data_IF_698426283181
#
_entry.id   IF_698426283181
#
_cell.length_a   1.000
_cell.length_b   1.000
_cell.length_c   1.000
_cell.angle_alpha   90.00
_cell.angle_beta   90.00
_cell.angle_gamma   90.00
#
_symmetry.space_group_name_H-M   'P 1'
#
loop_
_entity.id
_entity.type
_entity.pdbx_description
1 polymer ?
#
# COMPACT_ATOMS: atom_id res chain seq x y z
N UNK A 1 43.35 -55.80 1.49
CA UNK A 1 43.57 -54.46 1.32
C UNK A 1 42.42 -54.06 0.46
N UNK A 2 42.00 -54.28 -0.81
CA UNK A 2 40.88 -54.11 -1.45
C UNK A 2 39.31 -54.16 -0.50
N UNK A 3 39.01 -54.48 0.26
CA UNK A 3 37.61 -54.38 0.61
C UNK A 3 37.19 -53.43 1.44
N UNK A 4 38.21 -52.16 1.76
CA UNK A 4 38.40 -51.24 3.02
C UNK A 4 38.08 -49.84 1.62
N UNK A 5 38.16 -50.28 0.64
CA UNK A 5 39.02 -48.86 -0.30
C UNK A 5 37.28 -48.13 -1.23
N UNK A 6 36.59 -49.35 -0.95
CA UNK A 6 35.22 -48.96 -1.67
C UNK A 6 34.42 -47.72 -0.18
N UNK A 7 34.20 -48.42 0.70
CA UNK A 7 33.79 -47.79 2.02
C UNK A 7 33.86 -46.12 2.30
N UNK A 8 35.21 -46.04 1.91
CA UNK A 8 36.24 -44.64 2.06
C UNK A 8 35.93 -43.51 0.67
N UNK A 9 35.90 -44.59 -0.34
CA UNK A 9 35.36 -43.61 -1.72
C UNK A 9 34.46 -43.17 -2.04
N UNK A 10 33.40 -43.80 -1.02
CA UNK A 10 31.62 -43.66 -1.11
C UNK A 10 31.64 -42.55 0.18
N UNK A 11 32.37 -42.35 1.40
CA UNK A 11 32.47 -41.39 2.13
C UNK A 11 33.02 -40.33 1.57
N UNK A 12 34.12 -39.88 0.41
CA UNK A 12 34.75 -38.76 0.12
C UNK A 12 33.57 -38.40 -0.84
N UNK A 13 32.72 -39.12 -1.91
CA UNK A 13 31.83 -38.68 -2.88
C UNK A 13 30.72 -37.87 -1.80
N UNK A 14 30.44 -38.53 -0.57
CA UNK A 14 29.31 -37.46 -0.02
C UNK A 14 29.89 -36.18 0.71
N UNK A 15 31.19 -36.22 0.79
CA UNK A 15 31.71 -34.41 1.19
C UNK A 15 31.82 -33.74 -0.01
N UNK A 16 31.45 -34.03 -1.27
CA UNK A 16 31.69 -33.33 -2.53
C UNK A 16 30.47 -32.35 -2.51
N UNK A 17 29.17 -32.41 -2.40
CA UNK A 17 28.18 -32.50 -2.25
C UNK A 17 27.40 -31.21 -1.92
N UNK A 18 28.27 -29.70 -1.60
CA UNK A 18 27.86 -28.67 -1.27
C UNK A 18 28.84 -27.66 -2.32
N UNK A 19 29.01 -27.65 -3.46
CA UNK A 19 29.47 -26.07 -4.09
C UNK A 19 28.71 -24.85 -3.57
N UNK A 20 29.46 -24.21 -3.19
CA UNK A 20 28.44 -22.55 -2.28
C UNK A 20 27.50 -22.31 -3.67
N UNK A 21 27.46 -22.08 -5.04
CA UNK A 21 26.51 -21.55 -6.19
C UNK A 21 25.40 -22.12 -6.07
N UNK A 22 25.59 -23.44 -5.11
CA UNK A 22 24.05 -23.87 -5.30
C UNK A 22 23.13 -23.10 -4.60
N UNK A 23 23.56 -22.42 -3.26
CA UNK A 23 23.36 -22.06 -1.89
C UNK A 23 23.09 -20.39 -2.40
N UNK A 24 23.88 -19.60 -2.91
CA UNK A 24 23.97 -18.47 -3.94
C UNK A 24 22.89 -18.80 -4.61
N UNK A 25 21.97 -18.79 -4.94
CA UNK A 25 21.15 -18.41 -5.40
C UNK A 25 20.30 -16.87 -5.26
N UNK A 26 20.15 -16.31 -6.34
CA UNK A 26 19.38 -14.79 -6.17
C UNK A 26 18.11 -15.45 -6.22
N UNK A 27 16.95 -14.53 -5.18
CA UNK A 27 15.57 -14.71 -5.02
C UNK A 27 15.18 -14.36 -6.80
N UNK A 28 14.55 -15.22 -7.15
CA UNK A 28 13.80 -14.66 -9.09
C UNK A 28 12.89 -14.23 -8.46
N UNK A 29 12.42 -13.95 -7.52
CA UNK A 29 10.67 -13.13 -7.26
C UNK A 29 11.02 -11.80 -6.57
N UNK A 30 11.60 -11.36 -6.68
CA UNK A 30 12.27 -10.46 -5.32
C UNK A 30 13.77 -9.54 -6.49
N UNK A 31 13.30 -8.12 -6.60
CA UNK A 31 14.71 -7.81 -6.61
C UNK A 31 15.62 -7.64 -5.80
N UNK A 32 16.88 -7.93 -6.28
CA UNK A 32 18.26 -7.49 -5.68
C UNK A 32 18.74 -6.01 -5.60
N UNK A 33 19.62 -5.75 -4.36
CA UNK A 33 20.17 -4.66 -4.23
C UNK A 33 20.69 -4.23 -5.48
N UNK A 34 21.32 -5.05 -6.30
CA UNK A 34 21.87 -4.68 -7.05
C UNK A 34 21.51 -4.11 -8.68
N UNK A 35 20.11 -4.89 -8.65
CA UNK A 35 19.38 -4.54 -10.01
C UNK A 35 18.09 -3.22 -9.35
N UNK A 36 18.29 -2.65 -8.22
CA UNK A 36 17.48 -1.80 -7.62
C UNK A 36 17.64 -0.14 -8.63
N UNK A 37 18.27 -0.15 -8.96
CA UNK A 37 18.84 0.79 -10.02
C UNK A 37 18.81 0.64 -11.56
N UNK A 38 18.32 -0.42 -11.51
CA UNK A 38 17.67 -0.69 -12.98
C UNK A 38 16.45 -0.38 -13.55
N UNK A 39 16.70 0.44 -15.12
CA UNK A 39 15.49 1.21 -15.90
C UNK A 39 14.86 -0.16 -15.86
N UNK A 40 13.24 -0.29 -15.08
CA UNK A 40 12.25 -1.23 -15.36
C UNK A 40 11.40 -1.64 -13.72
N UNK A 41 13.22 -1.89 -12.79
CA UNK A 41 12.62 -2.08 -11.35
C UNK A 41 12.13 -0.94 -10.25
N UNK A 42 12.05 -0.04 -10.73
CA UNK A 42 11.16 0.99 -10.01
C UNK A 42 9.79 0.95 -10.44
N UNK A 43 8.75 0.34 -11.25
CA UNK A 43 7.82 -0.24 -11.64
C UNK A 43 7.67 -1.39 -10.72
N UNK A 44 8.49 -2.20 -10.45
CA UNK A 44 8.21 -3.46 -10.15
C UNK A 44 7.95 -3.66 -8.40
N UNK A 45 8.73 -2.30 -7.73
CA UNK A 45 8.97 -1.89 -6.20
C UNK A 45 7.66 -1.22 -6.13
N UNK A 46 7.10 -0.14 -6.70
CA UNK A 46 5.71 0.21 -7.04
C UNK A 46 4.84 -1.11 -6.87
N UNK A 47 4.62 -2.01 -7.86
CA UNK A 47 3.75 -3.11 -8.44
C UNK A 47 3.99 -4.06 -6.63
N UNK A 48 5.19 -4.09 -6.03
CA UNK A 48 5.25 -4.69 -4.91
C UNK A 48 4.69 -3.91 -3.74
N UNK A 49 4.82 -2.88 -3.55
CA UNK A 49 3.91 -2.09 -2.70
C UNK A 49 2.00 -2.14 -2.50
N UNK A 50 1.99 -2.08 -4.11
CA UNK A 50 0.52 -2.28 -3.99
C UNK A 50 -0.52 -3.40 -4.04
N UNK A 51 1.14 -4.68 -4.18
CA UNK A 51 0.35 -6.15 -4.24
C UNK A 51 0.24 -6.66 -2.62
N UNK A 52 1.01 -5.29 -1.85
CA UNK A 52 0.77 -5.70 -0.51
C UNK A 52 -0.82 -5.20 0.38
N UNK A 53 -1.05 -4.34 -0.70
CA UNK A 53 -2.67 -4.01 0.05
C UNK A 53 -3.59 -4.60 -0.55
N UNK A 54 -3.35 -5.72 -1.60
CA UNK A 54 -4.18 -6.35 -2.20
C UNK A 54 -4.60 -8.12 -1.47
N UNK A 55 -3.20 -8.75 -1.54
CA UNK A 55 -3.37 -9.79 -0.82
C UNK A 55 -2.72 -10.30 0.24
N UNK A 56 -2.50 -9.25 1.33
CA UNK A 56 -2.12 -9.96 2.32
C UNK A 56 -3.43 -10.55 3.40
N UNK A 57 -2.68 -11.78 3.79
CA UNK A 57 -4.08 -12.03 4.70
C UNK A 57 -4.11 -13.83 4.22
N UNK A 58 -5.03 -14.21 4.82
CA UNK A 58 -5.28 -16.04 4.31
C UNK A 58 -6.61 -16.40 4.36
N UNK A 59 -7.79 -15.12 4.85
CA UNK A 59 -9.04 -15.67 4.94
C UNK A 59 -9.93 -14.64 4.21
N UNK A 60 -11.13 -14.41 3.83
CA UNK A 60 -11.84 -13.44 3.84
C UNK A 60 -12.00 -12.32 4.71
N UNK A 61 -11.87 -12.24 5.79
CA UNK A 61 -12.28 -11.71 6.69
C UNK A 61 -10.43 -10.19 6.80
N UNK A 62 -9.53 -11.07 6.22
CA UNK A 62 -8.31 -10.62 6.19
C UNK A 62 -7.23 -10.42 5.06
N UNK A 63 -8.18 -10.30 4.14
CA UNK A 63 -7.69 -10.47 2.89
C UNK A 63 -7.60 -8.95 2.11
N UNK A 64 -6.22 -8.09 2.52
CA UNK A 64 -6.08 -6.98 1.94
C UNK A 64 -6.89 -6.10 2.17
N UNK A 65 -6.53 -4.69 1.90
CA UNK A 65 -7.23 -3.43 2.23
C UNK A 65 -9.02 -3.34 1.94
N UNK A 66 -9.55 -4.38 1.06
CA UNK A 66 -10.64 -5.10 1.26
C UNK A 66 -11.13 -5.83 2.53
N UNK A 67 -10.76 -6.17 3.20
CA UNK A 67 -11.85 -6.46 4.25
C UNK A 67 -11.37 -5.27 5.45
N UNK A 68 -10.26 -4.48 5.55
CA UNK A 68 -10.31 -3.31 6.02
C UNK A 68 -11.88 -2.25 5.44
N UNK A 69 -11.90 -2.15 4.58
CA UNK A 69 -13.32 -1.46 3.95
C UNK A 69 -14.82 -1.95 4.48
N UNK A 70 -14.55 -4.12 4.07
CA UNK A 70 -15.65 -4.70 4.91
C UNK A 70 -16.47 -4.53 6.32
N UNK A 71 -14.76 -4.11 7.05
CA UNK A 71 -15.10 -3.88 8.32
C UNK A 71 -16.13 -2.33 8.86
N UNK A 72 -15.30 -1.32 7.93
CA UNK A 72 -15.51 -0.20 8.17
C UNK A 72 -17.21 -0.09 7.73
N UNK A 73 -18.00 -0.63 6.73
CA UNK A 73 -18.90 -1.26 6.81
C UNK A 73 -20.06 -1.62 7.62
N UNK A 74 -19.14 -2.57 8.01
CA UNK A 74 -20.20 -3.16 8.84
C UNK A 74 -20.59 -3.01 10.49
N UNK A 75 -19.30 -1.44 10.65
CA UNK A 75 -19.54 -0.80 11.72
C UNK A 75 -20.31 0.47 11.45
N UNK A 76 -20.87 0.49 9.89
CA UNK A 76 -22.16 1.51 9.66
C UNK A 76 -22.88 0.64 9.42
N UNK A 77 -23.84 1.71 9.38
CA UNK A 77 -25.70 1.09 9.67
C UNK A 77 -26.20 0.67 8.22
N UNK A 78 -25.54 0.69 7.53
CA UNK A 78 -25.78 0.05 5.74
C UNK A 78 -25.62 -1.49 5.48
N UNK A 79 -25.05 -2.53 6.65
CA UNK A 79 -24.68 -3.42 6.43
C UNK A 79 -24.72 -4.63 8.04
N UNK A 80 -25.94 -5.74 7.71
CA UNK A 80 -25.92 -6.52 8.92
C UNK A 80 -24.90 -7.78 8.64
N UNK A 81 -24.41 -7.97 9.59
CA UNK A 81 -23.50 -9.06 9.48
C UNK A 81 -24.55 -10.29 10.36
N UNK A 82 -23.90 -11.72 10.15
CA UNK A 82 -24.61 -12.98 10.71
C UNK A 82 -23.57 -13.29 11.96
N UNK A 83 -23.63 -13.93 12.97
CA UNK A 83 -22.84 -13.89 14.08
C UNK A 83 -21.92 -14.55 13.71
N UNK A 84 -21.95 -15.80 12.62
CA UNK A 84 -21.11 -17.14 12.69
C UNK A 84 -19.74 -16.51 11.54
N UNK A 85 -19.60 -15.21 11.15
CA UNK A 85 -18.64 -14.66 10.18
C UNK A 85 -17.70 -13.97 11.15
N UNK A 86 -16.36 -14.05 10.41
CA UNK A 86 -15.06 -13.09 11.16
C UNK A 86 -15.48 -11.85 10.95
N UNK A 87 -16.14 -11.06 10.53
CA UNK A 87 -16.40 -9.65 10.75
C UNK A 87 -17.96 -9.13 11.95
N UNK A 88 -18.20 -10.17 12.82
CA UNK A 88 -19.33 -9.78 13.90
C UNK A 88 -19.07 -9.35 14.71
N UNK A 89 -17.77 -9.62 15.45
CA UNK A 89 -17.21 -8.28 16.28
C UNK A 89 -16.75 -7.23 16.25
N UNK A 90 -16.74 -6.76 14.70
CA UNK A 90 -16.48 -5.74 14.52
C UNK A 90 -17.85 -4.62 14.06
N UNK A 91 -18.85 -5.88 13.81
CA UNK A 91 -20.37 -5.61 13.77
C UNK A 91 -20.64 -5.06 15.18
N UNK A 92 -20.28 -5.69 16.19
CA UNK A 92 -20.66 -5.60 17.80
C UNK A 92 -19.85 -4.77 18.36
N UNK A 93 -18.60 -3.82 17.80
CA UNK A 93 -17.74 -3.11 18.48
C UNK A 93 -17.21 -3.51 19.65
N UNK A 94 -16.53 -5.34 19.58
CA UNK A 94 -16.42 -5.49 20.53
C UNK A 94 -14.84 -5.63 20.38
N UNK A 95 -14.34 -5.37 19.38
CA UNK A 95 -12.42 -5.27 18.94
C UNK A 95 -12.16 -4.23 18.88
N UNK A 96 -12.66 -3.09 18.73
CA UNK A 96 -12.56 -1.57 18.51
C UNK A 96 -11.85 -1.40 19.52
N UNK A 97 -11.89 -1.67 20.52
CA UNK A 97 -11.61 -1.23 22.35
C UNK A 97 -10.20 -2.42 22.49
N UNK A 98 -10.09 -2.80 21.89
CA UNK A 98 -8.50 -4.06 22.33
C UNK A 98 -7.70 -4.16 21.42
N UNK A 99 -6.97 -3.60 21.82
CA UNK A 99 -5.66 -3.11 21.00
C UNK A 99 -4.81 -3.97 20.28
N UNK A 100 -4.75 -5.36 20.90
CA UNK A 100 -4.11 -6.11 20.65
C UNK A 100 -5.30 -7.25 19.28
N UNK A 101 -6.18 -6.84 19.96
CA UNK A 101 -6.82 -7.75 18.62
C UNK A 101 -6.69 -7.94 17.52
N UNK A 102 -6.96 -9.05 16.50
CA UNK A 102 -6.40 -9.57 15.15
C UNK A 102 -7.11 -8.15 14.27
N UNK A 103 -7.77 -7.79 14.40
CA UNK A 103 -8.34 -6.89 13.62
C UNK A 103 -8.13 -5.60 13.39
N UNK A 104 -7.47 -5.01 14.90
CA UNK A 104 -7.20 -3.85 14.94
C UNK A 104 -5.56 -3.98 14.07
N UNK A 105 -4.83 -4.57 15.29
CA UNK A 105 -3.61 -4.86 14.57
C UNK A 105 -3.05 -5.26 13.25
N UNK A 106 -4.35 -6.11 12.38
CA UNK A 106 -4.35 -6.33 10.71
C UNK A 106 -4.18 -5.01 10.54
N UNK A 107 -5.11 -3.87 10.22
CA UNK A 107 -5.26 -2.31 10.01
C UNK A 107 -3.47 -1.81 9.91
N UNK A 108 -3.48 -1.36 11.05
CA UNK A 108 -1.96 -1.37 11.54
C UNK A 108 -0.72 -1.93 10.44
N UNK A 109 -0.88 -2.98 10.65
CA UNK A 109 0.31 -3.95 10.26
C UNK A 109 0.30 -3.14 8.53
N UNK A 110 -0.77 -3.82 8.09
CA UNK A 110 -1.42 -3.67 6.55
C UNK A 110 -0.93 -2.24 5.80
N UNK A 111 -0.47 -1.21 6.78
CA UNK A 111 -1.18 -0.25 5.77
C UNK A 111 0.49 0.53 6.47
N UNK A 112 0.86 0.27 7.72
CA UNK A 112 2.82 0.60 7.80
C UNK A 112 3.63 -0.44 6.82
N UNK A 113 2.87 -1.46 6.47
CA UNK A 113 3.68 -2.40 5.77
C UNK A 113 3.75 -1.73 4.04
N UNK A 114 2.69 -1.34 3.57
CA UNK A 114 2.50 -1.14 2.30
C UNK A 114 3.26 0.63 2.05
N UNK A 115 3.48 1.30 3.64
CA UNK A 115 4.59 2.74 3.84
C UNK A 115 5.35 2.25 3.46
N UNK A 116 6.16 1.31 4.46
CA UNK A 116 7.47 0.70 4.26
C UNK A 116 8.00 0.17 2.16
N UNK A 117 7.15 -0.53 2.04
CA UNK A 117 7.39 -0.78 0.32
C UNK A 117 7.24 0.55 -0.19
N UNK A 118 5.98 1.67 -0.11
CA UNK A 118 6.30 2.58 -0.74
C UNK A 118 7.39 3.66 -0.91
N UNK A 119 7.97 3.52 0.78
CA UNK A 119 9.44 4.11 1.41
C UNK A 119 10.89 3.61 0.91
N UNK A 120 10.64 2.52 -0.04
CA UNK A 120 11.54 1.46 -0.88
C UNK A 120 11.69 2.39 -1.97
N UNK A 121 10.57 2.03 -2.64
CA UNK A 121 10.21 2.82 -3.86
C UNK A 121 10.72 4.10 -4.75
N UNK A 122 10.53 4.79 -3.38
CA UNK A 122 10.66 6.76 -3.36
C UNK A 122 12.21 6.53 -2.93
N UNK A 123 13.13 5.62 -2.19
CA UNK A 123 14.19 5.80 -2.04
C UNK A 123 14.99 5.71 -3.10
N UNK A 124 14.48 5.05 -4.39
CA UNK A 124 15.70 4.36 -5.62
C UNK A 124 16.09 5.77 -6.36
N UNK A 125 17.06 5.57 -6.21
CA UNK A 125 18.09 6.72 -6.92
C UNK A 125 17.57 6.27 -8.57
N UNK A 126 17.69 7.39 -9.54
CA UNK A 126 17.81 7.11 -10.92
C UNK A 126 16.53 8.74 -11.11
N UNK A 127 17.04 8.94 -12.32
CA UNK A 127 16.68 10.08 -13.40
C UNK A 127 15.73 9.79 -14.89
N UNK A 128 15.28 9.02 -14.71
CA UNK A 128 14.53 8.95 -16.07
C UNK A 128 12.77 9.26 -15.43
N UNK A 129 12.41 9.19 -16.42
CA UNK A 129 10.92 9.61 -16.54
C UNK A 129 10.50 8.57 -15.60
N UNK A 130 10.67 7.15 -15.92
CA UNK A 130 10.09 5.93 -15.64
C UNK A 130 10.39 6.08 -13.90
N UNK A 131 11.60 6.05 -13.29
CA UNK A 131 11.60 6.06 -11.79
C UNK A 131 11.09 7.35 -11.48
N UNK A 132 10.36 8.78 -12.12
CA UNK A 132 9.53 9.66 -11.55
C UNK A 132 8.38 9.21 -11.16
N UNK A 133 7.94 8.67 -12.45
CA UNK A 133 6.77 7.78 -12.61
C UNK A 133 6.42 6.71 -11.71
N UNK A 134 7.24 6.08 -11.51
CA UNK A 134 7.23 4.92 -10.05
C UNK A 134 7.63 5.74 -8.88
N UNK A 135 8.23 6.70 -8.46
CA UNK A 135 8.02 7.68 -7.07
C UNK A 135 6.95 8.38 -7.46
N UNK A 136 5.83 8.82 -7.94
CA UNK A 136 5.12 9.43 -8.18
C UNK A 136 3.86 8.71 -7.93
N UNK A 137 3.62 7.17 -8.13
CA UNK A 137 2.87 6.32 -7.84
C UNK A 137 2.75 5.88 -7.02
N UNK A 138 3.68 5.50 -6.26
CA UNK A 138 4.53 5.34 -4.85
C UNK A 138 4.30 6.39 -3.49
N UNK A 139 4.17 7.26 -4.06
CA UNK A 139 4.31 9.26 -3.43
C UNK A 139 2.64 8.77 -2.86
N UNK A 140 1.54 8.81 -4.15
CA UNK A 140 0.30 8.93 -4.04
C UNK A 140 -0.09 7.46 -2.94
N UNK A 141 0.01 6.68 -3.23
CA UNK A 141 -0.12 5.08 -2.59
C UNK A 141 0.01 5.33 -0.94
N UNK A 142 1.58 6.29 -0.64
CA UNK A 142 2.19 6.74 0.88
C UNK A 142 0.90 7.89 1.47
N UNK A 143 0.80 8.50 0.50
CA UNK A 143 -0.43 9.89 1.08
C UNK A 143 -1.82 9.04 1.23
N UNK A 144 -2.38 7.84 0.36
CA UNK A 144 -3.37 7.37 0.59
C UNK A 144 -3.48 6.57 1.74
N UNK A 145 -2.37 6.10 2.20
CA UNK A 145 -2.30 4.75 3.46
C UNK A 145 -2.41 6.07 4.56
N UNK A 146 -1.53 7.13 4.70
CA UNK A 146 -1.39 8.01 5.98
C UNK A 146 -2.94 9.13 5.63
N UNK A 147 -4.16 9.10 4.84
CA UNK A 147 -5.28 9.30 5.12
C UNK A 147 -6.12 8.26 5.52
N UNK A 148 -5.81 6.68 5.06
CA UNK A 148 -6.67 6.02 6.26
C UNK A 148 -6.05 6.12 7.53
N UNK A 149 -4.70 6.16 8.18
CA UNK A 149 -4.71 6.08 9.62
C UNK A 149 -4.76 6.94 10.20
N UNK A 150 -5.11 8.52 9.54
CA UNK A 150 -5.27 9.39 10.36
C UNK A 150 -7.42 9.70 10.61
N UNK A 151 -7.81 9.13 9.53
CA UNK A 151 -9.20 8.72 9.77
C UNK A 151 -10.05 7.88 11.09
N UNK A 152 -8.86 6.49 10.68
CA UNK A 152 -9.06 5.74 11.82
C UNK A 152 -8.85 5.99 12.92
N UNK A 153 -7.62 6.04 13.57
CA UNK A 153 -6.79 6.30 14.66
C UNK A 153 -6.67 7.34 15.70
N UNK A 154 -7.45 8.33 14.94
CA UNK A 154 -8.00 9.84 15.75
C UNK A 154 -8.61 10.93 15.53
N UNK A 155 -9.21 11.38 16.20
CA UNK A 155 -10.58 12.22 15.35
C UNK A 155 -10.01 13.29 14.52
N UNK A 156 -11.17 13.78 13.82
CA UNK A 156 -11.10 14.52 12.92
C UNK A 156 -10.03 16.06 13.04
N UNK A 157 -9.76 16.46 11.73
CA UNK A 157 -8.55 17.51 11.88
C UNK A 157 -9.45 18.62 12.37
N UNK A 158 -10.82 18.93 11.71
CA UNK A 158 -11.05 19.71 12.66
C UNK A 158 -11.79 19.90 13.73
N UNK A 159 -11.42 19.00 14.64
CA UNK A 159 -11.80 18.70 15.82
C UNK A 159 -10.69 18.86 16.79
N UNK A 160 -9.68 18.83 16.56
CA UNK A 160 -8.16 19.33 17.14
C UNK A 160 -7.03 18.50 16.29
N UNK A 161 -6.70 19.41 15.56
CA UNK A 161 -5.35 19.14 14.57
C UNK A 161 -3.79 19.25 15.20
N UNK A 162 -4.04 19.53 16.76
CA UNK A 162 -2.60 19.48 17.96
C UNK A 162 -2.66 17.57 18.39
N UNK A 163 -3.84 16.63 18.13
CA UNK A 163 -3.87 15.66 18.77
C UNK A 163 -3.03 14.75 18.19
N UNK A 164 -2.53 13.87 19.34
CA UNK A 164 -1.77 12.59 18.49
C UNK A 164 -2.33 12.05 17.71
N UNK A 165 -1.62 11.85 16.58
CA UNK A 165 -2.01 11.05 15.33
C UNK A 165 -1.06 9.38 15.52
N UNK A 166 -0.44 9.26 14.54
CA UNK A 166 0.58 8.41 14.23
C UNK A 166 1.78 8.55 13.64
N UNK A 167 2.90 7.64 14.08
CA UNK A 167 3.98 7.82 14.00
C UNK A 167 4.01 7.97 12.03
N UNK A 168 5.21 8.96 11.32
CA UNK A 168 5.62 9.04 10.39
C UNK A 168 6.37 8.64 10.32
N UNK A 169 6.98 7.50 9.05
CA UNK A 169 7.76 7.08 8.30
C UNK A 169 7.99 7.79 6.85
N UNK A 170 9.23 8.32 6.10
CA UNK A 170 9.07 8.43 5.09
C UNK A 170 10.54 7.68 4.32
N UNK A 171 11.14 7.16 5.25
CA UNK A 171 12.56 5.97 4.97
C UNK A 171 11.92 4.73 4.93
N UNK A 172 12.54 4.01 4.46
CA UNK A 172 12.79 2.19 4.45
C UNK A 172 13.19 1.87 6.14
N UNK A 173 12.61 0.68 6.37
CA UNK A 173 12.84 0.48 8.03
C UNK A 173 13.42 -0.69 8.09
N UNK A 174 14.19 -0.91 9.09
CA UNK A 174 15.41 -1.96 9.29
C UNK A 174 14.38 -2.73 10.65
N UNK A 175 15.10 -4.04 10.92
CA UNK A 175 15.27 -4.26 12.54
C UNK A 175 15.91 -3.37 13.53
N UNK A 176 16.86 -2.18 12.89
CA UNK A 176 17.57 -1.45 13.53
C UNK A 176 16.68 -0.12 14.47
N UNK A 177 15.63 0.25 13.16
CA UNK A 177 15.09 1.68 13.37
C UNK A 177 14.15 1.78 14.10
N UNK A 178 14.66 2.63 15.24
CA UNK A 178 14.31 3.50 15.91
C UNK A 178 13.04 3.55 15.95
N UNK A 179 11.49 3.08 17.06
CA UNK A 179 10.93 3.65 16.57
C UNK A 179 9.99 5.10 17.06
N UNK A 180 9.18 6.05 16.41
CA UNK A 180 9.48 7.04 16.28
C UNK A 180 7.74 7.07 16.98
N UNK A 181 7.68 8.56 17.88
CA UNK A 181 7.08 9.14 18.63
C UNK A 181 5.39 9.32 17.90
N UNK A 182 4.46 9.47 17.92
CA UNK A 182 3.33 9.99 17.14
C UNK A 182 3.15 11.32 16.75
N UNK A 183 3.04 11.80 15.38
CA UNK A 183 2.74 13.11 15.15
C UNK A 183 1.56 13.29 15.27
N UNK A 184 1.49 14.53 14.98
CA UNK A 184 -0.14 15.15 15.20
C UNK A 184 -0.82 15.19 13.94
N UNK A 185 -1.91 15.46 14.17
CA UNK A 185 -3.04 15.42 13.32
C UNK A 185 -2.70 16.30 12.22
N UNK A 186 -1.99 17.46 12.24
CA UNK A 186 -2.14 18.29 11.70
C UNK A 186 -0.52 18.05 10.57
N UNK A 187 0.29 17.38 11.36
CA UNK A 187 1.86 17.08 10.88
C UNK A 187 1.20 15.56 9.78
N UNK A 188 0.19 14.87 9.99
CA UNK A 188 0.13 13.62 9.49
C UNK A 188 -0.56 14.03 7.98
N UNK A 189 -1.76 14.77 8.11
CA UNK A 189 -2.54 16.08 6.84
C UNK A 189 -1.09 16.60 5.92
N UNK A 190 0.05 16.98 6.97
CA UNK A 190 0.48 17.98 5.96
C UNK A 190 1.58 17.21 4.93
N UNK A 191 1.92 15.80 5.20
CA UNK A 191 2.70 14.74 5.00
C UNK A 191 1.86 14.18 3.81
N UNK A 192 0.66 13.70 3.99
CA UNK A 192 -0.22 14.04 2.62
C UNK A 192 -0.68 14.48 1.38
N UNK A 193 -0.07 15.53 1.92
CA UNK A 193 -0.27 17.06 1.27
C UNK A 193 1.45 17.12 0.27
N UNK A 194 2.15 17.10 1.40
CA UNK A 194 3.59 17.60 0.16
C UNK A 194 3.53 15.67 -0.65
N UNK A 195 3.11 14.88 -0.41
CA UNK A 195 3.15 13.42 -0.64
C UNK A 195 2.30 13.73 -2.45
N UNK A 196 1.41 14.01 -2.45
CA UNK A 196 0.06 14.13 -3.54
C UNK A 196 0.71 15.24 -4.16
N UNK A 197 1.53 16.94 -3.73
CA UNK A 197 1.68 17.63 -4.00
C UNK A 197 3.10 17.28 -5.71
N UNK A 198 3.63 16.42 -4.58
CA UNK A 198 5.06 15.98 -5.40
C UNK A 198 4.48 14.92 -6.36
N UNK A 199 4.35 13.87 -5.74
CA UNK A 199 3.07 12.59 -6.78
C UNK A 199 2.28 13.61 -8.58
N UNK A 200 1.63 14.93 -7.96
CA UNK A 200 1.29 15.56 -9.19
C UNK A 200 2.68 16.06 -10.18
N UNK A 201 3.34 16.11 -9.57
CA UNK A 201 4.39 17.00 -10.47
C UNK A 201 5.45 15.98 -11.26
N UNK A 202 5.54 14.51 -10.55
CA UNK A 202 5.99 13.34 -11.27
C UNK A 202 5.05 12.83 -12.19
N UNK A 203 4.05 12.89 -12.15
CA UNK A 203 3.21 12.04 -13.30
C UNK A 203 2.30 13.04 -13.94
N UNK A 204 2.73 14.02 -13.99
CA UNK A 204 1.59 15.17 -15.23
C UNK A 204 1.73 15.00 -16.19
N UNK A 205 3.02 14.10 -16.78
CA UNK A 205 3.03 13.35 -18.32
C UNK A 205 2.25 11.96 -18.26
N UNK A 206 1.91 11.16 -17.27
CA UNK A 206 1.74 10.29 -16.88
C UNK A 206 0.36 9.75 -17.92
N UNK A 207 0.59 8.67 -18.62
CA UNK A 207 -0.50 8.08 -19.11
C UNK A 207 -0.86 6.68 -18.59
N UNK A 208 -1.77 6.17 -18.48
CA UNK A 208 -1.78 4.37 -17.99
C UNK A 208 -1.75 3.40 -19.78
N UNK A 209 -1.42 2.47 -19.22
CA UNK A 209 -0.81 1.60 -20.88
C UNK A 209 -1.88 0.77 -20.62
N UNK A 210 -2.67 1.18 -20.98
CA UNK A 210 -4.34 0.08 -21.02
C UNK A 210 -4.80 0.10 -19.88
N UNK A 211 -6.29 -0.57 -20.04
CA UNK A 211 -7.47 -0.91 -18.67
C UNK A 211 -6.85 -1.86 -17.31
N UNK A 212 -5.60 -2.84 -18.32
CA UNK A 212 -5.22 -3.61 -16.66
C UNK A 212 -4.71 -2.79 -15.82
N UNK A 213 -4.08 -1.33 -16.01
CA UNK A 213 -2.98 -0.39 -15.18
C UNK A 213 -3.94 0.73 -14.77
N UNK A 214 -5.56 -0.39 -14.21
CA UNK A 214 -6.26 1.10 -13.36
C UNK A 214 -6.02 1.59 -12.18
N UNK A 215 -4.88 0.52 -11.48
CA UNK A 215 -4.89 0.28 -9.68
C UNK A 215 -3.42 1.42 -10.07
N UNK A 216 -2.57 1.74 -10.97
CA UNK A 216 -1.69 2.59 -11.21
C UNK A 216 -2.53 4.01 -10.88
N UNK A 217 -1.88 4.95 -9.86
CA UNK A 217 -2.15 6.05 -9.55
C UNK A 217 -2.00 7.28 -10.96
N UNK A 218 -2.70 7.78 -11.63
CA UNK A 218 -2.18 8.60 -12.35
C UNK A 218 -2.44 10.81 -11.74
N UNK A 219 -2.98 11.31 -12.88
CA UNK A 219 -2.95 12.82 -12.07
C UNK A 219 -4.66 13.12 -11.25
N UNK A 220 -5.79 12.45 -12.32
CA UNK A 220 -6.72 12.11 -11.45
C UNK A 220 -6.74 11.85 -10.30
N UNK A 221 -6.23 10.26 -9.99
CA UNK A 221 -6.12 9.67 -8.70
C UNK A 221 -5.37 10.56 -7.69
N UNK A 222 -4.54 11.18 -8.00
CA UNK A 222 -4.09 11.84 -7.50
C UNK A 222 -4.99 13.49 -6.62
N UNK A 223 -5.53 13.80 -7.87
CA UNK A 223 -6.24 15.15 -7.40
C UNK A 223 -7.77 14.67 -6.96
N UNK A 224 -8.16 13.48 -7.07
CA UNK A 224 -8.76 12.71 -6.13
C UNK A 224 -8.57 12.53 -4.68
N UNK A 225 -7.16 12.37 -4.11
CA UNK A 225 -6.77 12.19 -3.15
C UNK A 225 -6.50 13.42 -2.61
N UNK A 226 -5.89 14.33 -2.95
CA UNK A 226 -6.45 15.46 -3.00
C UNK A 226 -7.70 16.46 -2.27
N UNK A 227 -8.77 16.29 -3.59
CA UNK A 227 -9.73 16.70 -2.82
C UNK A 227 -10.58 15.99 -1.25
N UNK A 228 -10.26 14.95 -1.34
CA UNK A 228 -10.37 13.68 -0.14
C UNK A 228 -10.05 14.56 1.06
N UNK A 229 -8.18 15.01 1.16
CA UNK A 229 -7.22 15.21 1.74
C UNK A 229 -8.24 17.20 2.21
N UNK A 230 -8.62 17.99 1.30
CA UNK A 230 -8.88 19.31 1.56
C UNK A 230 -10.49 19.06 2.42
N UNK A 231 -11.44 18.55 1.39
CA UNK A 231 -12.78 17.99 2.30
C UNK A 231 -12.45 17.57 3.90
N UNK A 232 -11.25 16.63 3.95
CA UNK A 232 -11.05 16.72 5.58
C UNK A 232 -10.86 17.65 6.71
N UNK A 233 -9.85 18.34 5.83
CA UNK A 233 -9.12 19.30 6.16
C UNK A 233 -10.15 20.89 6.44
N UNK A 234 -10.93 20.80 6.39
CA UNK A 234 -12.11 22.14 5.59
C UNK A 234 -11.73 22.76 4.96
N UNK A 235 -10.73 22.55 3.92
CA UNK A 235 -10.86 23.72 2.89
C UNK A 235 -11.78 23.49 1.73
N UNK A 236 -12.91 23.89 1.69
CA UNK A 236 -13.56 23.09 0.90
C UNK A 236 -13.54 23.85 -0.40
N UNK A 237 -13.13 25.38 -1.25
CA UNK A 237 -12.67 25.21 -1.87
C UNK A 237 -11.72 24.93 -2.73
N UNK A 238 -10.85 24.25 -2.36
CA UNK A 238 -9.77 23.49 -3.13
C UNK A 238 -10.11 22.28 -3.23
N UNK A 239 -11.02 21.71 -2.25
CA UNK A 239 -11.83 20.59 -2.19
C UNK A 239 -12.54 20.53 -3.50
N UNK A 240 -13.08 20.96 -3.81
CA UNK A 240 -14.14 21.50 -5.02
C UNK A 240 -13.15 21.28 -6.46
N UNK A 241 -12.25 22.58 -6.27
CA UNK A 241 -11.27 22.57 -7.55
C UNK A 241 -10.67 21.24 -8.14
N UNK A 242 -10.19 20.62 -6.66
CA UNK A 242 -9.29 19.10 -6.62
C UNK A 242 -10.28 17.77 -7.49
N UNK A 243 -11.33 18.16 -6.77
CA UNK A 243 -12.96 16.90 -7.89
C UNK A 243 -13.37 17.15 -9.00
N UNK A 244 -13.04 18.84 -9.56
CA UNK A 244 -13.49 18.76 -11.21
C UNK A 244 -12.45 18.55 -11.45
N UNK A 245 -11.11 18.25 -11.00
CA UNK A 245 -9.67 18.23 -11.81
C UNK A 245 -9.29 16.69 -12.03
N UNK A 246 -10.06 16.26 -10.83
CA UNK A 246 -9.86 14.50 -10.44
C UNK A 246 -10.81 13.96 -11.84
N UNK A 247 -11.90 14.48 -12.11
CA UNK A 247 -13.05 13.85 -12.51
C UNK A 247 -12.81 14.51 -14.39
N UNK A 248 -12.00 15.35 -14.88
CA UNK A 248 -12.14 15.53 -16.19
C UNK A 248 -11.19 13.94 -17.05
N UNK A 249 -11.80 14.09 -18.13
CA UNK A 249 -11.72 13.19 -19.12
C UNK A 249 -12.69 11.77 -18.89
N UNK A 250 -13.27 11.40 -17.58
CA UNK A 250 -14.02 10.04 -17.01
C UNK A 250 -15.62 11.24 -17.40
N UNK A 251 -16.38 9.98 -17.80
CA UNK A 251 -17.74 10.37 -18.06
C UNK A 251 -18.36 9.10 -16.82
N UNK A 252 -19.78 9.50 -16.68
CA UNK A 252 -20.54 8.79 -15.45
C UNK A 252 -20.77 7.55 -16.54
N UNK A 253 -21.05 6.44 -15.65
CA UNK A 253 -21.51 5.52 -16.65
C UNK A 253 -23.30 5.69 -16.63
N UNK A 254 -23.78 5.77 -17.86
CA UNK A 254 -25.03 5.84 -18.35
C UNK A 254 -26.18 4.74 -18.04
N UNK A 255 -25.30 3.35 -18.37
CA UNK A 255 -26.38 1.83 -19.02
C UNK A 255 -25.87 0.69 -17.55
N UNK A 256 -26.94 0.16 -17.50
CA UNK A 256 -26.62 -0.82 -16.68
C UNK A 256 -25.55 -1.98 -16.95
N UNK A 257 -24.92 -2.04 -17.86
CA UNK A 257 -24.43 -3.27 -18.32
C UNK A 257 -22.85 -1.93 -18.29
N UNK A 258 -22.66 -1.42 -18.10
CA UNK A 258 -21.97 -0.37 -17.54
C UNK A 258 -21.66 -0.69 -16.15
N UNK A 259 -22.76 -0.76 -15.26
CA UNK A 259 -22.91 -0.25 -13.86
C UNK A 259 -22.19 -2.33 -13.41
N UNK A 260 -23.43 -3.17 -13.94
CA UNK A 260 -22.74 -4.15 -13.57
C UNK A 260 -21.89 -4.86 -14.27
N UNK A 261 -20.85 -4.37 -15.20
CA UNK A 261 -19.47 -4.51 -16.07
C UNK A 261 -18.23 -4.89 -14.33
N UNK A 262 -18.59 -3.88 -12.93
CA UNK A 262 -17.65 -3.96 -12.43
C UNK A 262 -17.12 -4.97 -11.46
N UNK A 263 -17.01 -6.38 -11.83
CA UNK A 263 -16.34 -7.22 -11.82
C UNK A 263 -15.55 -7.84 -12.66
N UNK A 264 -14.99 -7.21 -14.03
CA UNK A 264 -14.04 -7.32 -14.57
C UNK A 264 -13.31 -5.72 -14.59
N UNK A 265 -12.12 -5.96 -14.63
CA UNK A 265 -10.93 -4.55 -14.77
C UNK A 265 -11.35 -3.94 -15.78
N UNK A 266 -11.26 -4.65 -16.99
CA UNK A 266 -11.09 -4.63 -18.51
C UNK A 266 -12.46 -3.40 -18.82
N UNK A 267 -13.21 -3.83 -18.04
CA UNK A 267 -14.34 -2.69 -17.68
C UNK A 267 -14.48 -1.59 -17.59
N UNK A 268 -15.23 -0.06 -17.83
CA UNK A 268 -14.68 0.89 -17.26
C UNK A 268 -15.16 1.33 -16.29
#
# INVERSE_FOLDING_TARGET
MKKYIYPYMAFLLLLAGCSGDFLDKEPTDSVSSDEVGVPGNAERLFNGAWYNLFEYGTTYANIGYRALQCQDDMMADDVVSRPAYGFNSSYQFNDIAIPNNSRTSFAWYLIYKTIDNCNTAIAIDGDSEEFFQAKGQALALRAFCYLHLAQHYQFTYLKDPTAPCVPIYTEPTTSETVPKAKSTVAQVYQRVFDDLNLAQSYLKNYTRKGDGQKFKPNTNVVNGLLARAYLLTGQWEEAAKAAVAARQGYSLMTTTAEYEGFNNVSNK
#
